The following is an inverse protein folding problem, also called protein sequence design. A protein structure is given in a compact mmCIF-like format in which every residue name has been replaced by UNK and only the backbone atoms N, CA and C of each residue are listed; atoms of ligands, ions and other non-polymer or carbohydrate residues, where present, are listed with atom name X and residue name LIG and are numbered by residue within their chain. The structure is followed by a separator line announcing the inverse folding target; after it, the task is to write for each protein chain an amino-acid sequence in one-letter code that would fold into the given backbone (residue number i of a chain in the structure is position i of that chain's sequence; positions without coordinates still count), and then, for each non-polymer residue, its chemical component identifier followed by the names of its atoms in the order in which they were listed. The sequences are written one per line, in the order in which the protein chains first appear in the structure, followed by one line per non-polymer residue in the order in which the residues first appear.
data_IF_742458269644
#
_entry.id   IF_742458269644
#
_cell.length_a   1.000
_cell.length_b   1.000
_cell.length_c   1.000
_cell.angle_alpha   90.00
_cell.angle_beta   90.00
_cell.angle_gamma   90.00
#
_symmetry.space_group_name_H-M   'P 1'
#
loop_
_entity.id
_entity.type
_entity.pdbx_description
1 polymer ?
#
# COMPACT_ATOMS: atom_id res chain seq x y z
N UNK A 1 62.45 -11.75 12.27
CA UNK A 1 62.01 -11.23 13.50
C UNK A 1 60.66 -12.05 13.85
N UNK A 2 60.88 -13.00 15.44
CA UNK A 2 60.02 -13.69 15.22
C UNK A 2 59.53 -13.76 16.96
N UNK A 3 58.33 -13.57 17.18
CA UNK A 3 57.59 -13.96 18.53
C UNK A 3 57.44 -14.92 19.53
N UNK A 4 57.57 -14.49 20.27
CA UNK A 4 57.57 -15.67 21.53
C UNK A 4 57.92 -15.49 22.75
N UNK A 5 56.82 -15.31 23.89
CA UNK A 5 57.30 -16.09 25.67
C UNK A 5 57.80 -14.56 26.28
N UNK A 6 56.71 -13.82 27.07
CA UNK A 6 56.95 -13.84 28.38
C UNK A 6 55.44 -13.73 29.06
N UNK A 7 55.38 -15.32 29.75
CA UNK A 7 54.74 -15.71 30.60
C UNK A 7 55.47 -15.67 31.83
N UNK A 8 55.20 -14.67 32.83
CA UNK A 8 55.44 -14.81 34.33
C UNK A 8 55.66 -13.49 34.91
N UNK A 9 54.47 -13.02 35.80
CA UNK A 9 54.59 -12.30 36.86
C UNK A 9 53.78 -12.00 37.36
N UNK A 10 53.22 -12.80 38.43
CA UNK A 10 52.10 -12.73 39.80
C UNK A 10 52.42 -11.89 40.63
N UNK A 11 51.65 -10.61 40.61
CA UNK A 11 51.55 -9.41 41.41
C UNK A 11 50.36 -9.22 42.30
N UNK A 12 50.22 -9.77 43.48
CA UNK A 12 48.64 -9.32 44.20
C UNK A 12 49.02 -8.38 44.26
N UNK A 13 47.53 -7.68 44.23
CA UNK A 13 46.83 -6.28 44.76
C UNK A 13 45.43 -6.22 44.74
N UNK A 14 44.34 -6.17 45.51
CA UNK A 14 43.34 -5.46 45.57
C UNK A 14 41.76 -6.24 45.01
N UNK A 15 41.59 -7.00 45.65
CA UNK A 15 39.64 -6.96 45.55
C UNK A 15 39.63 -5.77 45.57
N UNK A 16 38.92 -4.86 44.81
CA UNK A 16 38.03 -4.01 44.31
C UNK A 16 36.59 -4.44 44.59
N UNK A 17 35.49 -4.20 45.54
CA UNK A 17 33.89 -4.45 45.25
C UNK A 17 33.49 -4.02 43.91
N UNK A 18 32.87 -5.32 42.85
CA UNK A 18 32.28 -4.76 41.85
C UNK A 18 31.19 -3.91 42.20
N UNK A 19 30.86 -2.80 42.48
CA UNK A 19 29.43 -2.34 42.60
C UNK A 19 28.80 -3.07 41.44
N UNK A 20 27.83 -3.81 41.35
CA UNK A 20 26.55 -4.05 40.77
C UNK A 20 25.99 -3.13 40.57
N UNK A 21 26.16 -2.42 38.95
CA UNK A 21 25.36 -1.41 38.23
C UNK A 21 23.90 -2.12 38.58
N UNK A 22 22.79 -1.27 39.57
CA UNK A 22 21.66 -1.67 39.61
C UNK A 22 21.04 -1.58 37.78
N UNK A 23 20.64 -2.26 37.75
CA UNK A 23 19.83 -1.99 36.62
C UNK A 23 18.44 -0.73 36.95
N UNK A 24 18.30 0.71 36.32
CA UNK A 24 17.33 1.05 36.53
C UNK A 24 15.93 0.74 36.39
N UNK A 25 15.44 0.62 37.70
CA UNK A 25 13.91 0.39 37.27
C UNK A 25 13.51 1.30 36.32
N UNK A 26 12.76 1.10 35.39
CA UNK A 26 12.04 1.98 34.09
C UNK A 26 10.79 2.50 35.27
N UNK A 27 10.82 3.45 35.44
CA UNK A 27 9.72 4.64 37.26
C UNK A 27 9.23 5.41 35.87
N UNK A 28 8.94 5.10 34.59
CA UNK A 28 8.38 6.32 33.63
C UNK A 28 7.50 4.85 32.45
N UNK A 29 6.23 5.21 32.69
CA UNK A 29 5.41 4.80 31.31
C UNK A 29 6.33 5.74 30.10
N UNK A 30 6.65 4.93 28.97
CA UNK A 30 7.06 4.94 27.51
C UNK A 30 5.61 5.88 27.19
N UNK A 31 5.83 7.41 26.90
CA UNK A 31 4.78 7.96 26.62
C UNK A 31 3.85 7.17 24.90
N UNK A 32 3.04 6.55 24.77
CA UNK A 32 2.18 5.48 23.57
C UNK A 32 2.66 4.13 24.35
N UNK A 33 2.52 3.63 25.10
CA UNK A 33 2.71 2.31 26.15
C UNK A 33 0.81 1.96 25.95
N UNK A 34 0.01 2.74 25.82
CA UNK A 34 -1.33 2.46 25.35
C UNK A 34 -1.30 0.85 25.50
N UNK A 35 -1.88 0.10 25.90
CA UNK A 35 -2.37 -1.49 25.93
C UNK A 35 -1.99 -1.48 24.19
N UNK A 36 -1.17 -2.42 23.57
CA UNK A 36 -1.18 -2.78 22.20
C UNK A 36 -2.74 -3.99 22.16
N UNK A 37 -4.03 -3.27 21.43
CA UNK A 37 -4.70 -3.86 21.16
C UNK A 37 -4.68 -5.18 20.82
N UNK A 38 -4.86 -6.59 21.01
CA UNK A 38 -4.41 -7.54 20.12
C UNK A 38 -4.87 -7.68 18.67
N UNK A 39 -3.71 -8.12 17.60
CA UNK A 39 -3.74 -7.93 16.24
C UNK A 39 -4.92 -9.25 15.98
N UNK A 40 -6.08 -8.38 15.70
CA UNK A 40 -6.85 -9.12 15.37
C UNK A 40 -7.05 -9.30 13.52
N UNK A 41 -6.97 -10.76 13.04
CA UNK A 41 -7.46 -11.07 11.75
C UNK A 41 -8.34 -11.61 11.54
N UNK A 42 -8.57 -11.12 10.02
CA UNK A 42 -8.32 -10.46 8.97
C UNK A 42 -8.23 -9.15 8.67
N UNK A 43 -7.03 -8.58 8.86
CA UNK A 43 -6.79 -6.72 8.97
C UNK A 43 -7.39 -5.89 7.82
N UNK A 44 -8.98 -5.37 8.53
CA UNK A 44 -9.57 -4.64 7.96
C UNK A 44 -9.55 -2.94 8.06
N UNK A 45 -9.07 -2.33 7.06
CA UNK A 45 -9.22 -1.14 7.23
C UNK A 45 -10.22 -0.20 6.46
N UNK A 46 -10.98 0.87 7.24
CA UNK A 46 -11.82 1.95 6.69
C UNK A 46 -11.81 3.21 7.14
N UNK A 47 -12.29 4.20 6.16
CA UNK A 47 -12.64 5.76 6.85
C UNK A 47 -11.04 6.10 6.75
N UNK A 48 -10.71 7.31 7.67
CA UNK A 48 -9.88 7.59 7.85
C UNK A 48 -8.15 6.70 7.35
N UNK A 49 -8.03 5.24 8.04
CA UNK A 49 -7.03 4.29 7.93
C UNK A 49 -6.88 4.54 6.37
N UNK A 50 -7.52 4.78 5.15
CA UNK A 50 -7.16 4.51 4.59
C UNK A 50 -5.87 5.30 3.77
N UNK A 51 -6.06 6.34 4.11
CA UNK A 51 -5.35 7.45 3.78
C UNK A 51 -3.64 6.68 4.30
N UNK A 52 -3.34 5.98 4.92
CA UNK A 52 -2.05 5.17 4.95
C UNK A 52 -1.67 4.23 4.65
N UNK A 53 -2.59 3.44 4.18
CA UNK A 53 -2.41 2.25 3.57
C UNK A 53 -1.46 2.38 1.94
N UNK A 54 -0.32 1.41 1.85
CA UNK A 54 0.47 1.73 0.73
C UNK A 54 1.07 0.23 0.87
N UNK A 55 -0.17 -0.78 -0.25
CA UNK A 55 0.41 -2.10 -0.27
C UNK A 55 1.33 -2.37 -1.65
N UNK A 56 2.41 -3.27 -1.41
CA UNK A 56 3.58 -3.54 -2.66
C UNK A 56 3.04 -4.53 -3.36
N UNK A 57 2.96 -3.98 -4.95
CA UNK A 57 2.55 -4.94 -5.50
C UNK A 57 3.98 -4.86 -6.65
N UNK A 58 4.64 -6.04 -6.55
CA UNK A 58 5.85 -6.04 -7.41
C UNK A 58 6.29 -7.57 -7.12
N UNK A 59 7.55 -8.45 -8.26
CA UNK A 59 7.76 -9.18 -7.86
C UNK A 59 9.10 -9.15 -6.78
N UNK A 60 9.84 -10.04 -6.69
CA UNK A 60 11.07 -9.76 -5.65
C UNK A 60 12.05 -9.39 -6.34
N UNK A 61 13.18 -7.84 -6.21
CA UNK A 61 13.60 -7.23 -7.47
C UNK A 61 13.61 -6.45 -7.79
N UNK A 62 11.97 -6.62 -8.70
CA UNK A 62 11.66 -5.77 -9.70
C UNK A 62 10.95 -4.31 -9.69
N UNK A 63 11.05 -3.76 -8.52
CA UNK A 63 10.80 -3.16 -8.22
C UNK A 63 9.59 -3.28 -8.00
N UNK A 64 8.33 -1.87 -7.19
CA UNK A 64 7.14 -1.96 -6.97
C UNK A 64 6.07 -0.38 -7.33
N UNK A 65 4.67 -0.95 -7.21
CA UNK A 65 3.95 0.25 -7.52
C UNK A 65 2.93 -0.37 -6.11
N UNK A 66 2.35 0.83 -5.44
CA UNK A 66 2.03 0.56 -4.28
C UNK A 66 0.14 0.90 -4.88
N UNK A 67 -0.71 0.08 -3.97
CA UNK A 67 -1.47 -0.14 -3.98
C UNK A 67 -2.12 0.71 -2.68
N UNK A 68 -2.97 2.38 -2.90
CA UNK A 68 -3.21 2.73 -2.07
C UNK A 68 -4.93 2.27 -1.75
N UNK A 69 -5.11 2.33 -0.28
CA UNK A 69 -6.25 2.07 0.68
C UNK A 69 -7.85 2.71 -0.18
N UNK A 70 -7.44 3.46 -1.14
CA UNK A 70 -8.67 4.08 -1.91
C UNK A 70 -8.75 2.70 -2.94
N UNK A 71 -7.65 2.60 -3.92
CA UNK A 71 -7.96 1.65 -4.55
C UNK A 71 -6.85 2.42 -5.92
N UNK A 72 -6.13 3.37 -5.18
CA UNK A 72 -5.57 4.27 -6.46
C UNK A 72 -3.94 3.54 -6.27
N UNK A 73 -3.36 3.63 -7.29
CA UNK A 73 -1.88 3.48 -7.64
C UNK A 73 -1.32 4.45 -7.21
N UNK A 74 -0.26 4.33 -6.22
CA UNK A 74 0.58 5.30 -5.88
C UNK A 74 2.23 4.49 -5.55
N UNK A 75 3.14 5.33 -5.75
CA UNK A 75 4.50 4.73 -5.26
C UNK A 75 5.66 4.28 -6.45
N UNK A 76 5.26 4.70 -7.75
CA UNK A 76 6.05 3.93 -8.82
C UNK A 76 7.20 3.67 -8.81
N UNK A 77 8.07 3.16 -8.18
CA UNK A 77 9.28 2.50 -7.22
C UNK A 77 9.74 1.15 -8.61
N UNK A 78 9.35 1.63 -9.94
CA UNK A 78 9.91 0.82 -11.19
C UNK A 78 11.25 1.11 -11.85
N UNK A 79 12.23 2.37 -11.30
CA UNK A 79 12.70 2.71 -12.27
C UNK A 79 14.23 2.70 -11.33
N UNK A 80 14.30 2.28 -10.49
CA UNK A 80 15.58 2.05 -9.46
C UNK A 80 16.07 3.15 -8.86
N UNK A 81 15.04 3.88 -8.66
CA UNK A 81 14.82 4.67 -7.66
C UNK A 81 13.77 4.62 -6.29
N UNK A 82 14.13 5.03 -5.10
CA UNK A 82 12.87 5.40 -4.24
C UNK A 82 12.05 6.79 -4.78
N UNK A 83 11.30 6.14 -5.34
CA UNK A 83 10.26 7.15 -6.11
C UNK A 83 9.30 6.97 -5.34
N UNK A 84 8.94 7.36 -4.09
CA UNK A 84 7.83 7.37 -2.95
C UNK A 84 7.56 8.97 -3.33
N UNK A 85 6.07 8.86 -3.17
CA UNK A 85 4.93 9.93 -3.89
C UNK A 85 4.98 10.06 -5.32
N UNK A 86 6.11 9.04 -6.20
CA UNK A 86 5.68 9.54 -7.32
C UNK A 86 4.81 8.83 -7.94
N UNK A 87 4.25 9.02 -9.21
CA UNK A 87 3.47 8.27 -9.92
C UNK A 87 2.82 9.14 -10.79
N UNK A 88 2.50 8.25 -12.05
CA UNK A 88 1.81 8.73 -13.38
C UNK A 88 0.57 9.92 -12.49
N UNK A 89 0.26 11.04 -13.43
CA UNK A 89 -0.41 11.87 -13.61
C UNK A 89 -1.92 11.21 -14.06
N UNK A 90 -2.35 10.22 -14.44
CA UNK A 90 -2.66 9.60 -15.18
C UNK A 90 -2.49 8.27 -14.61
N UNK A 91 -3.04 7.82 -13.49
CA UNK A 91 -3.16 5.79 -13.74
C UNK A 91 -4.24 5.39 -12.89
N UNK A 92 -5.02 5.19 -13.21
CA UNK A 92 -6.65 4.87 -12.72
C UNK A 92 -7.17 3.98 -13.45
N UNK A 93 -8.35 2.71 -12.89
CA UNK A 93 -9.44 2.14 -13.55
C UNK A 93 -10.71 2.88 -13.64
N UNK A 94 -11.63 2.81 -14.22
CA UNK A 94 -12.91 3.95 -14.23
C UNK A 94 -13.86 2.50 -14.99
N UNK A 95 -15.03 2.46 -14.35
CA UNK A 95 -16.22 1.23 -14.42
C UNK A 95 -17.26 2.77 -15.81
N UNK A 96 -17.94 1.65 -16.55
CA UNK A 96 -19.19 2.27 -17.33
C UNK A 96 -20.26 1.37 -16.66
N UNK A 97 -21.16 1.64 -16.32
CA UNK A 97 -22.31 0.76 -16.04
C UNK A 97 -23.52 1.10 -16.38
N UNK A 98 -24.37 0.27 -17.30
CA UNK A 98 -26.01 0.36 -17.54
C UNK A 98 -26.89 -0.59 -17.67
N UNK A 99 -27.84 -0.43 -16.61
CA UNK A 99 -28.82 -1.34 -16.07
C UNK A 99 -30.23 -1.29 -16.89
N UNK A 100 -30.41 -2.33 -17.31
CA UNK A 100 -31.46 -1.79 -18.56
C UNK A 100 -31.40 -0.83 -19.36
N UNK A 101 -32.67 0.01 -19.26
CA UNK A 101 -32.85 1.22 -19.93
C UNK A 101 -32.40 2.39 -19.16
N UNK A 102 -31.95 2.43 -17.74
CA UNK A 102 -31.39 3.30 -16.87
C UNK A 102 -30.72 4.38 -17.80
N UNK A 103 -30.21 5.57 -16.74
CA UNK A 103 -29.22 6.38 -17.53
C UNK A 103 -27.75 5.67 -17.19
N UNK A 104 -26.68 6.10 -18.47
CA UNK A 104 -25.78 5.29 -17.81
C UNK A 104 -24.79 5.84 -16.85
N UNK A 105 -23.90 5.19 -15.96
CA UNK A 105 -23.20 5.50 -15.39
C UNK A 105 -21.75 5.66 -15.22
N UNK A 106 -20.34 6.55 -15.36
CA UNK A 106 -19.52 6.53 -15.32
C UNK A 106 -18.53 6.77 -13.84
N UNK A 107 -17.80 5.69 -13.42
CA UNK A 107 -17.02 6.33 -12.35
C UNK A 107 -15.48 6.10 -12.14
N UNK A 108 -14.45 6.73 -11.81
CA UNK A 108 -13.10 6.06 -11.33
C UNK A 108 -13.53 4.88 -10.40
N UNK A 109 -13.01 3.81 -10.50
CA UNK A 109 -12.75 2.73 -9.33
C UNK A 109 -11.95 2.72 -8.25
N UNK A 110 -12.04 3.90 -7.77
CA UNK A 110 -11.21 4.17 -6.84
C UNK A 110 -12.17 4.75 -5.56
N UNK A 111 -12.58 4.61 -4.28
CA UNK A 111 -12.58 5.70 -3.33
C UNK A 111 -12.76 6.79 -3.51
N UNK A 112 -13.76 7.98 -2.74
CA UNK A 112 -13.21 9.42 -2.84
C UNK A 112 -12.07 10.07 -2.38
N UNK A 113 -11.15 10.86 -2.75
CA UNK A 113 -10.26 11.76 -2.25
C UNK A 113 -10.67 12.20 -1.21
N UNK A 114 -9.32 11.96 -0.12
CA UNK A 114 -9.44 12.11 1.51
C UNK A 114 -8.67 13.36 1.94
N UNK A 115 -9.23 14.24 2.98
CA UNK A 115 -8.26 15.34 3.33
C UNK A 115 -7.13 14.98 3.84
N UNK A 116 -6.25 15.67 3.71
CA UNK A 116 -5.46 17.06 3.48
C UNK A 116 -5.28 16.20 1.65
N UNK A 117 -6.01 18.00 1.30
CA UNK A 117 -5.63 17.89 -0.07
C UNK A 117 -3.93 18.75 -0.43
N UNK A 118 -3.63 17.62 -0.77
CA UNK A 118 -1.77 18.40 -0.53
C UNK A 118 -1.18 18.67 -1.57
N UNK A 119 -2.08 19.62 -2.40
CA UNK A 119 -1.07 20.23 -3.68
C UNK A 119 -1.14 21.92 -3.53
N UNK A 120 -0.15 22.30 -4.07
CA UNK A 120 -0.17 23.64 -3.72
C UNK A 120 -1.36 24.73 -4.55
N UNK A 121 -2.32 23.64 -5.24
CA UNK A 121 -3.59 24.23 -5.86
C UNK A 121 -4.96 23.52 -5.47
N UNK A 122 -4.20 22.90 -4.20
CA UNK A 122 -5.61 22.19 -3.72
C UNK A 122 -5.33 20.57 -4.40
N UNK A 123 -5.86 20.27 -5.12
CA UNK A 123 -6.10 18.85 -6.05
C UNK A 123 -5.79 18.60 -7.31
N UNK A 124 -5.21 19.76 -7.77
CA UNK A 124 -4.41 20.09 -9.34
C UNK A 124 -5.37 19.07 -10.00
N UNK A 125 -4.36 19.24 -11.28
CA UNK A 125 -5.59 18.02 -12.41
C UNK A 125 -4.79 17.12 -12.44
N UNK A 126 -4.11 16.43 -11.88
CA UNK A 126 -3.66 15.05 -11.65
C UNK A 126 -4.30 14.34 -10.99
N UNK A 127 -4.80 13.05 -11.31
CA UNK A 127 -5.67 11.88 -10.91
C UNK A 127 -6.99 12.48 -11.32
N UNK A 128 -7.29 14.07 -12.09
CA UNK A 128 -8.56 13.89 -12.73
C UNK A 128 -9.53 14.03 -11.32
N UNK A 129 -9.52 14.65 -10.69
CA UNK A 129 -10.45 15.05 -9.26
C UNK A 129 -12.03 15.71 -9.81
N UNK A 130 -11.86 15.86 -10.64
CA UNK A 130 -13.51 16.28 -11.04
C UNK A 130 -14.20 15.00 -11.25
N UNK A 131 -13.88 14.11 -12.10
CA UNK A 131 -14.24 12.74 -12.31
C UNK A 131 -15.03 12.13 -10.67
N UNK A 132 -15.90 11.51 -11.18
CA UNK A 132 -16.94 11.53 -10.13
C UNK A 132 -15.98 9.73 -9.73
N UNK A 133 -15.93 9.83 -8.26
CA UNK A 133 -15.59 8.11 -7.91
C UNK A 133 -16.26 7.64 -6.84
N UNK A 134 -16.34 6.13 -6.22
CA UNK A 134 -16.74 5.57 -5.73
C UNK A 134 -17.14 6.38 -3.98
N UNK A 135 -18.05 6.33 -3.55
CA UNK A 135 -18.48 6.74 -1.96
C UNK A 135 -17.29 6.41 -0.96
N UNK A 136 -17.07 5.00 -0.70
CA UNK A 136 -15.42 4.57 -0.04
C UNK A 136 -15.30 3.71 -0.30
N UNK A 137 -14.25 2.94 0.47
CA UNK A 137 -13.83 1.17 0.24
C UNK A 137 -13.38 1.03 1.88
N UNK A 138 -13.70 -0.41 1.68
CA UNK A 138 -13.05 -1.41 2.80
C UNK A 138 -12.10 -2.30 2.14
N UNK A 139 -10.92 -2.26 2.60
CA UNK A 139 -9.47 -2.52 2.42
C UNK A 139 -8.97 -3.66 3.69
N UNK A 140 -8.48 -4.65 3.18
CA UNK A 140 -7.99 -6.07 3.71
C UNK A 140 -6.69 -6.46 2.82
N UNK A 141 -5.65 -6.64 4.01
CA UNK A 141 -4.76 -6.55 3.77
C UNK A 141 -3.90 -7.59 4.36
N UNK A 142 -3.84 -8.79 3.53
CA UNK A 142 -2.71 -10.01 3.50
C UNK A 142 -1.63 -10.51 2.92
N UNK A 143 -0.30 -9.63 3.10
CA UNK A 143 0.65 -9.96 1.72
C UNK A 143 0.70 -11.39 1.89
N UNK A 144 0.76 -12.09 1.06
CA UNK A 144 0.76 -11.29 -0.81
C UNK A 144 -0.78 -10.65 -1.23
N UNK A 145 -1.47 -11.03 -1.07
CA UNK A 145 -2.55 -10.52 -1.47
C UNK A 145 -3.76 -9.46 -0.38
N UNK A 146 -4.15 -8.15 -1.40
CA UNK A 146 -4.93 -7.29 -1.30
C UNK A 146 -6.41 -7.45 -1.55
N UNK A 147 -7.16 -6.98 -0.77
CA UNK A 147 -8.56 -6.78 -1.52
C UNK A 147 -9.57 -5.69 -0.76
N UNK A 148 -10.26 -4.85 -2.12
CA UNK A 148 -10.87 -3.90 -1.74
C UNK A 148 -12.40 -4.08 -2.27
N UNK A 149 -13.05 -3.56 -1.50
CA UNK A 149 -15.04 -4.07 -1.27
C UNK A 149 -14.86 -2.37 -1.23
N UNK A 150 -15.30 -2.09 -3.06
CA UNK A 150 -16.09 -0.72 -3.07
C UNK A 150 -16.80 -0.49 -2.48
N UNK A 151 -17.80 0.92 -2.05
CA UNK A 151 -19.01 1.15 -1.58
C UNK A 151 -19.36 2.31 -2.45
N UNK A 152 -20.87 1.66 -3.13
CA UNK A 152 -21.31 3.18 -3.62
C UNK A 152 -22.94 2.57 -3.81
N UNK A 153 -23.70 3.01 -3.16
CA UNK A 153 -25.21 3.12 -3.31
C UNK A 153 -25.79 3.40 -4.28
N UNK A 154 -25.13 4.59 -5.38
CA UNK A 154 -25.89 4.58 -6.28
C UNK A 154 -25.34 3.97 -7.88
N UNK A 155 -24.26 3.23 -7.46
CA UNK A 155 -24.02 2.47 -8.80
C UNK A 155 -25.02 0.91 -8.52
N UNK A 156 -25.55 0.58 -9.38
CA UNK A 156 -26.38 -0.58 -9.64
C UNK A 156 -25.45 -2.28 -9.89
N UNK A 157 -24.38 -2.31 -9.66
CA UNK A 157 -23.86 -3.08 -9.13
C UNK A 157 -22.74 -3.41 -8.40
N UNK A 158 -22.45 -4.35 -7.72
CA UNK A 158 -21.22 -4.33 -6.72
C UNK A 158 -20.05 -4.87 -7.23
N UNK A 159 -18.86 -3.83 -7.03
CA UNK A 159 -17.23 -4.34 -7.36
C UNK A 159 -16.23 -4.43 -6.53
N UNK A 160 -15.72 -4.89 -6.46
CA UNK A 160 -14.53 -5.61 -5.72
C UNK A 160 -13.64 -5.61 -6.53
N UNK A 161 -11.89 -5.07 -6.29
CA UNK A 161 -10.76 -5.39 -6.13
C UNK A 161 -9.69 -5.94 -5.70
N UNK A 162 -9.55 -7.59 -6.54
CA UNK A 162 -8.09 -8.15 -5.85
C UNK A 162 -7.17 -8.02 -6.26
N UNK A 163 -6.33 -7.22 -5.61
CA UNK A 163 -4.81 -7.25 -6.06
C UNK A 163 -3.50 -7.95 -5.58
N UNK A 164 -2.43 -8.21 -6.27
CA UNK A 164 -1.94 -9.22 -5.31
C UNK A 164 -0.09 -9.54 -6.72
N UNK A 165 0.62 -9.45 -6.66
CA UNK A 165 1.67 -9.82 -7.41
C UNK A 165 2.53 -11.71 -7.09
N UNK A 166 2.86 -12.31 -7.72
CA UNK A 166 3.24 -13.43 -7.77
C UNK A 166 4.28 -13.93 -6.71
N UNK A 167 3.86 -14.77 -5.93
CA UNK A 167 4.85 -14.78 -4.34
C UNK A 167 4.72 -16.13 -3.72
N UNK A 168 5.40 -17.16 -5.00
CA UNK A 168 5.55 -18.75 -4.58
C UNK A 168 6.56 -18.64 -3.60
N UNK A 169 6.14 -19.22 -2.40
CA UNK A 169 7.66 -19.79 -1.44
C UNK A 169 8.03 -20.77 -1.99
N UNK A 170 9.71 -20.47 -1.99
CA UNK A 170 10.53 -21.37 -2.71
C UNK A 170 10.61 -21.55 -4.07
N UNK A 171 10.25 -20.50 -4.87
CA UNK A 171 10.22 -20.37 -6.26
C UNK A 171 10.71 -18.65 -6.48
N UNK A 172 12.21 -18.57 -6.37
CA UNK A 172 12.44 -17.32 -6.74
C UNK A 172 12.58 -17.03 -8.24
N UNK A 173 11.72 -17.64 -9.16
CA UNK A 173 12.31 -17.44 -10.51
C UNK A 173 10.55 -16.85 -10.72
N UNK A 174 9.45 -17.63 -10.46
CA UNK A 174 8.29 -17.11 -10.53
C UNK A 174 7.85 -15.92 -9.80
N UNK A 175 8.69 -15.79 -8.66
CA UNK A 175 8.75 -14.73 -7.44
C UNK A 175 8.96 -13.61 -8.31
N UNK A 176 10.02 -13.68 -9.09
CA UNK A 176 10.70 -13.07 -9.83
C UNK A 176 9.98 -11.59 -10.69
N UNK A 177 8.62 -12.12 -11.21
CA UNK A 177 7.89 -11.28 -12.59
C UNK A 177 7.16 -9.93 -12.03
N UNK A 178 8.37 -9.00 -12.55
CA UNK A 178 7.60 -7.63 -12.81
C UNK A 178 5.97 -7.59 -12.92
N UNK A 179 5.30 -8.31 -12.45
CA UNK A 179 3.56 -7.85 -12.39
C UNK A 179 2.64 -7.31 -11.57
N UNK A 180 1.69 -6.41 -11.58
CA UNK A 180 1.13 -6.60 -10.92
C UNK A 180 -0.40 -6.69 -11.36
N UNK A 181 -0.93 -8.24 -10.62
CA UNK A 181 -2.27 -8.63 -10.97
C UNK A 181 -3.35 -7.46 -10.17
N UNK A 182 -4.41 -6.75 -10.97
CA UNK A 182 -5.10 -6.11 -10.75
C UNK A 182 -6.92 -7.04 -11.18
N UNK A 183 -7.49 -7.60 -10.50
CA UNK A 183 -8.59 -8.34 -10.74
C UNK A 183 -9.72 -7.70 -10.29
N UNK A 184 -9.99 -6.88 -10.90
CA UNK A 184 -11.62 -6.52 -11.18
C UNK A 184 -12.42 -7.47 -11.21
N UNK A 185 -13.47 -7.92 -9.95
CA UNK A 185 -15.03 -8.53 -10.45
C UNK A 185 -16.06 -7.33 -9.73
N UNK A 186 -16.86 -7.88 -11.20
CA UNK A 186 -18.36 -7.24 -11.07
C UNK A 186 -19.31 -8.11 -10.89
N UNK A 187 -20.21 -7.92 -9.99
CA UNK A 187 -21.66 -8.38 -9.77
C UNK A 187 -23.15 -7.55 -9.83
N UNK A 188 -23.72 -7.83 -10.37
CA UNK A 188 -24.73 -7.60 -10.80
C UNK A 188 -26.14 -8.19 -9.64
N UNK A 189 -26.24 -7.55 -8.59
CA UNK A 189 -27.16 -8.45 -7.86
C UNK A 189 -28.43 -8.39 -8.22
N UNK A 190 -28.83 -7.38 -9.06
CA UNK A 190 -30.30 -7.06 -9.51
C UNK A 190 -31.04 -7.77 -10.41
N UNK A 191 -31.92 -8.11 -10.90
CA UNK A 191 -33.06 -9.33 -11.75
C UNK A 191 -32.59 -8.47 -13.62
N UNK A 192 -32.28 -7.60 -13.80
CA UNK A 192 -32.33 -6.62 -14.68
C UNK A 192 -30.81 -6.95 -15.49
N UNK A 193 -30.77 -7.32 -16.28
CA UNK A 193 -29.37 -7.19 -17.68
C UNK A 193 -28.59 -6.02 -16.84
N UNK A 194 -27.21 -5.72 -16.95
CA UNK A 194 -26.48 -4.38 -16.97
C UNK A 194 -25.15 -5.03 -17.62
N UNK A 195 -25.24 -3.83 -19.01
CA UNK A 195 -23.90 -3.52 -19.49
C UNK A 195 -22.81 -2.93 -18.59
N UNK A 196 -21.69 -3.43 -18.87
CA UNK A 196 -20.43 -3.25 -17.83
C UNK A 196 -19.16 -3.00 -18.54
N UNK A 197 -18.75 -2.12 -18.43
CA UNK A 197 -17.21 -1.71 -19.01
C UNK A 197 -16.18 -1.14 -17.91
N UNK A 198 -15.01 -1.88 -17.55
CA UNK A 198 -13.45 -1.77 -17.26
C UNK A 198 -13.17 -1.42 -18.53
N UNK A 199 -12.25 0.32 -18.03
CA UNK A 199 -10.93 0.41 -18.66
C UNK A 199 -10.08 1.30 -17.86
N UNK A 200 -8.68 0.68 -18.74
CA UNK A 200 -7.50 0.93 -17.14
C UNK A 200 -6.66 2.79 -18.42
N UNK A 201 -6.49 3.86 -17.53
CA UNK A 201 -6.30 4.76 -18.16
C UNK A 201 -4.89 4.39 -17.17
N UNK A 202 -3.80 4.56 -18.15
CA UNK A 202 -2.41 4.77 -18.07
C UNK A 202 -1.48 5.70 -18.30
N UNK A 203 -0.89 6.54 -18.23
CA UNK A 203 0.12 7.55 -18.90
C UNK A 203 1.31 6.83 -19.18
N UNK A 204 2.22 6.73 -19.66
CA UNK A 204 3.23 6.31 -19.96
C UNK A 204 4.29 6.77 -19.21
N UNK A 205 4.91 6.03 -18.24
CA UNK A 205 5.88 6.78 -16.77
C UNK A 205 6.98 6.67 -17.56
N UNK A 206 7.51 6.42 -18.63
CA UNK A 206 8.77 6.58 -19.21
C UNK A 206 9.41 7.92 -18.90
N UNK A 207 10.22 8.19 -18.78
CA UNK A 207 10.85 9.62 -18.86
C UNK A 207 10.84 10.45 -17.36
N UNK A 208 9.38 10.25 -16.62
CA UNK A 208 8.98 11.13 -15.38
C UNK A 208 9.65 11.14 -14.46
N UNK A 209 11.09 10.62 -14.39
CA UNK A 209 12.51 10.60 -13.33
C UNK A 209 12.96 11.68 -13.41
N UNK A 210 12.88 12.46 -14.79
CA UNK A 210 13.83 13.76 -15.12
C UNK A 210 13.08 14.87 -14.53
N UNK A 211 11.83 14.70 -14.20
CA UNK A 211 10.76 15.96 -13.95
C UNK A 211 11.01 16.60 -12.47
N UNK A 212 10.97 15.56 -11.50
CA UNK A 212 11.25 15.97 -10.39
C UNK A 212 12.47 15.97 -10.03
N UNK A 213 13.32 16.98 -9.87
CA UNK A 213 15.10 16.63 -9.20
C UNK A 213 15.22 16.22 -7.52
#
# INVERSE_FOLDING_TARGET
MKRRGFLGALGAAGMAPSAASAVPKPDAPIPGSDQLSPVTYPRVFTGKQLSQIAFPLGGIGTGSISLGGRGQLQDWEIFNRPDKGQAPEYAFASIYVQSGRSKPQARVLEARLMPPYKSTAGLGPAGAPGLSRLRSAKFTGEFPLARLDFIEPQLPVKVSLEAFSPFIPLDAENSGFPAAILRYRVRNPQPRSATVSIAFSLENPVGMQRLNP
#
